data_IF_228676089257
#
_entry.id   IF_228676089257
#
_cell.length_a   1.000
_cell.length_b   1.000
_cell.length_c   1.000
_cell.angle_alpha   90.00
_cell.angle_beta   90.00
_cell.angle_gamma   90.00
#
_symmetry.space_group_name_H-M   'P 1'
#
loop_
_entity.id
_entity.type
_entity.pdbx_description
1 polymer ?
#
# COMPACT_ATOMS: atom_id res chain seq x y z
N UNK A 1 -3.86 12.76 28.92
CA UNK A 1 -4.20 12.60 27.30
C UNK A 1 -3.24 13.20 26.02
N UNK A 2 -1.84 13.56 25.76
CA UNK A 2 -1.13 14.01 25.39
C UNK A 2 -0.54 13.10 23.91
N UNK A 3 -0.91 11.84 24.00
CA UNK A 3 0.02 10.79 23.37
C UNK A 3 -1.14 10.74 21.49
N UNK A 4 -2.54 10.57 22.32
CA UNK A 4 -3.06 10.86 20.76
C UNK A 4 -3.23 11.52 19.72
N UNK A 5 -2.78 13.31 20.39
CA UNK A 5 -3.31 14.32 19.60
C UNK A 5 -1.72 14.12 18.85
N UNK A 6 -0.37 13.91 19.24
CA UNK A 6 0.93 14.04 18.60
C UNK A 6 0.83 13.26 17.59
N UNK A 7 0.49 11.14 17.75
CA UNK A 7 0.44 10.51 16.45
C UNK A 7 -0.65 10.65 15.48
N UNK A 8 -1.62 11.60 15.59
CA UNK A 8 -2.63 11.98 14.55
C UNK A 8 -2.06 13.28 13.96
N UNK A 9 -1.14 13.96 14.59
CA UNK A 9 -0.73 15.07 13.77
C UNK A 9 0.55 14.43 13.14
N UNK A 10 1.18 13.43 14.00
CA UNK A 10 2.51 12.87 12.82
C UNK A 10 1.92 12.03 11.33
N UNK A 11 0.48 11.72 11.68
CA UNK A 11 0.11 11.13 10.42
C UNK A 11 0.19 11.73 9.11
N UNK A 12 -0.78 12.72 9.31
CA UNK A 12 -1.34 14.08 8.65
C UNK A 12 0.25 14.55 7.92
N UNK A 13 0.86 14.72 8.89
CA UNK A 13 2.04 15.40 8.27
C UNK A 13 2.70 14.46 7.00
N UNK A 14 2.44 13.15 7.56
CA UNK A 14 3.15 12.03 6.58
C UNK A 14 2.02 11.96 5.38
N UNK A 15 0.88 11.57 5.82
CA UNK A 15 0.02 11.86 4.66
C UNK A 15 0.41 13.31 3.36
N UNK A 16 0.36 14.10 3.95
CA UNK A 16 0.91 15.32 2.91
C UNK A 16 2.17 15.03 2.39
N UNK A 17 3.00 15.17 3.03
CA UNK A 17 4.38 14.73 2.19
C UNK A 17 4.09 13.67 1.51
N UNK A 18 3.81 12.47 1.41
CA UNK A 18 3.10 11.25 0.30
C UNK A 18 2.58 11.94 -0.57
N UNK A 19 1.23 12.57 -0.44
CA UNK A 19 0.25 13.43 -1.63
C UNK A 19 1.26 13.91 -2.92
N UNK A 20 1.81 14.79 -1.75
CA UNK A 20 3.23 15.50 -3.03
C UNK A 20 4.18 14.36 -3.72
N UNK A 21 4.89 13.53 -2.77
CA UNK A 21 5.27 12.23 -4.02
C UNK A 21 4.68 11.81 -4.68
N UNK A 22 3.11 11.05 -4.74
CA UNK A 22 2.08 10.51 -5.36
C UNK A 22 1.53 11.45 -6.74
N UNK A 23 1.69 12.79 -6.14
CA UNK A 23 1.40 13.85 -7.40
C UNK A 23 3.15 13.34 -8.68
N UNK A 24 3.76 13.41 -8.39
CA UNK A 24 4.73 13.15 -8.80
C UNK A 24 4.73 12.01 -9.90
N UNK A 25 4.60 10.81 -9.60
CA UNK A 25 3.88 9.86 -10.00
C UNK A 25 2.47 9.42 -10.74
N UNK A 26 2.32 10.77 -11.23
CA UNK A 26 0.64 11.04 -11.77
C UNK A 26 -0.01 10.35 -10.94
N UNK A 27 -0.16 10.18 -9.78
CA UNK A 27 -1.40 9.26 -8.93
C UNK A 27 -1.85 10.93 -8.16
N UNK A 28 -3.27 10.61 -9.06
CA UNK A 28 -4.66 11.16 -7.99
C UNK A 28 -5.23 10.40 -7.02
N UNK A 29 -4.80 11.12 -5.76
CA UNK A 29 -5.09 10.14 -4.57
C UNK A 29 -7.10 10.69 -3.71
N UNK A 30 -7.36 10.00 -3.65
CA UNK A 30 -8.58 10.28 -2.54
C UNK A 30 -8.12 10.65 -1.10
N UNK A 31 -9.07 12.06 -0.62
CA UNK A 31 -8.82 12.20 0.57
C UNK A 31 -8.82 11.20 1.58
N UNK A 32 -7.24 11.19 2.03
CA UNK A 32 -7.63 10.00 3.05
C UNK A 32 -7.45 10.71 4.53
N UNK A 33 -8.16 10.59 5.95
CA UNK A 33 -7.81 11.43 6.82
C UNK A 33 -6.69 10.24 7.73
N UNK A 34 -6.10 11.08 8.68
CA UNK A 34 -5.32 9.87 10.26
C UNK A 34 -5.69 9.63 10.69
N UNK A 35 -7.40 9.62 10.57
CA UNK A 35 -8.53 8.37 11.67
C UNK A 35 -8.60 7.32 10.76
N UNK A 36 -8.87 7.53 9.65
CA UNK A 36 -8.98 6.47 8.33
C UNK A 36 -7.56 5.75 8.30
N UNK A 37 -6.81 6.16 8.27
CA UNK A 37 -5.15 5.49 8.06
C UNK A 37 -5.32 4.83 9.27
N UNK A 38 -5.45 5.77 10.26
CA UNK A 38 -5.23 4.50 11.99
C UNK A 38 -5.83 3.61 11.90
N UNK A 39 -7.37 3.75 11.55
CA UNK A 39 -8.07 2.60 11.53
C UNK A 39 -8.16 1.16 10.99
N UNK A 40 -7.91 1.58 9.56
CA UNK A 40 -6.93 0.78 8.62
C UNK A 40 -5.83 -0.03 8.89
N UNK A 41 -4.27 0.79 9.52
CA UNK A 41 -3.15 0.08 9.81
C UNK A 41 -3.65 -0.57 10.88
N UNK A 42 -4.40 -0.42 12.21
CA UNK A 42 -4.62 -1.52 12.60
C UNK A 42 -5.62 -2.15 13.16
N UNK A 43 -6.20 -2.59 12.14
CA UNK A 43 -6.96 -3.54 11.51
C UNK A 43 -6.11 -4.57 11.64
N UNK A 44 -7.60 -6.17 11.53
CA UNK A 44 -6.71 -7.13 11.50
C UNK A 44 -6.68 -7.90 10.21
N UNK A 45 -5.09 -8.24 9.38
CA UNK A 45 -5.20 -8.71 8.44
C UNK A 45 -5.25 -10.31 8.50
N UNK A 46 -5.73 -11.01 7.44
CA UNK A 46 -5.80 -12.41 7.28
C UNK A 46 -4.06 -13.38 7.19
N UNK A 47 -3.14 -12.74 7.45
CA UNK A 47 -1.86 -12.37 6.72
C UNK A 47 -1.24 -11.73 8.32
N UNK A 48 -1.67 -11.79 9.08
CA UNK A 48 -1.47 -11.04 10.46
C UNK A 48 -0.01 -10.60 10.10
N UNK A 49 -0.25 -9.28 9.37
CA UNK A 49 1.40 -8.61 9.09
C UNK A 49 2.12 -8.09 10.17
N UNK A 50 3.49 -7.85 10.12
CA UNK A 50 4.28 -7.62 11.40
C UNK A 50 4.58 -5.91 11.40
N UNK A 51 4.61 -5.42 10.07
CA UNK A 51 4.92 -4.23 9.66
C UNK A 51 3.39 -3.21 10.88
N UNK A 52 4.29 -2.53 11.65
CA UNK A 52 3.90 -1.97 12.67
C UNK A 52 3.34 -0.16 12.28
N UNK A 53 2.72 0.61 12.60
CA UNK A 53 2.38 1.57 12.40
C UNK A 53 3.49 2.45 12.35
N UNK A 54 4.37 2.27 13.21
CA UNK A 54 5.71 2.94 13.21
C UNK A 54 6.36 2.81 12.30
N UNK A 55 6.97 1.59 11.55
CA UNK A 55 7.55 1.19 10.48
C UNK A 55 6.94 2.13 9.31
N UNK A 56 5.82 1.97 9.33
CA UNK A 56 5.18 3.12 7.31
C UNK A 56 5.22 4.06 8.33
N UNK A 57 5.08 5.12 9.12
CA UNK A 57 5.60 6.20 9.09
C UNK A 57 6.91 6.61 9.32
N UNK A 58 7.86 5.62 9.17
CA UNK A 58 9.22 5.79 8.83
C UNK A 58 9.79 5.41 8.13
N UNK A 59 9.23 5.13 6.79
CA UNK A 59 9.39 3.80 5.26
C UNK A 59 8.75 4.85 4.78
N UNK A 60 9.12 5.74 3.76
CA UNK A 60 8.14 6.31 2.28
C UNK A 60 7.60 5.49 1.62
N UNK A 61 8.00 4.61 1.17
CA UNK A 61 7.34 3.51 0.41
C UNK A 61 6.24 3.14 1.00
N UNK A 62 6.01 2.41 2.55
CA UNK A 62 5.05 1.81 2.68
C UNK A 62 4.47 2.94 3.21
N UNK A 63 4.61 4.38 3.49
CA UNK A 63 3.11 5.54 3.47
C UNK A 63 2.69 5.70 2.15
N UNK A 64 3.74 5.41 1.18
CA UNK A 64 2.89 5.72 -0.18
C UNK A 64 2.14 4.15 -0.62
N UNK A 65 2.74 3.50 -0.26
CA UNK A 65 1.56 2.01 -0.54
C UNK A 65 0.43 1.99 0.10
N UNK A 66 0.21 2.76 1.42
CA UNK A 66 -1.02 2.49 2.01
C UNK A 66 -2.13 3.67 1.66
N UNK A 67 -1.59 4.69 1.39
CA UNK A 67 -2.26 5.82 1.39
C UNK A 67 -2.44 5.36 -0.57
N UNK A 68 -1.91 4.77 -1.73
CA UNK A 68 -2.80 4.11 -2.60
C UNK A 68 -3.76 3.46 -2.44
N UNK A 69 -3.67 2.59 -1.24
CA UNK A 69 -5.01 1.65 -1.66
C UNK A 69 -5.72 1.31 -0.66
N UNK A 70 -5.55 2.52 0.47
CA UNK A 70 -6.59 3.09 0.90
C UNK A 70 -7.49 3.70 -0.24
N UNK A 71 -6.66 4.77 -1.00
CA UNK A 71 -7.47 6.09 -1.80
C UNK A 71 -8.29 5.06 -2.70
N UNK A 72 -7.39 3.93 -3.65
CA UNK A 72 -8.06 2.83 -4.37
C UNK A 72 -9.51 2.23 -3.59
N UNK A 73 -9.41 1.86 -2.98
CA UNK A 73 -10.91 1.81 -1.99
C UNK A 73 -11.35 2.44 -1.75
N UNK A 74 -11.32 3.70 -1.43
CA UNK A 74 -12.42 4.72 -1.77
C UNK A 74 -13.00 4.83 -3.10
N UNK A 75 -12.12 5.09 -3.91
CA UNK A 75 -12.59 4.54 -5.39
C UNK A 75 -13.44 3.75 -5.51
N UNK A 76 -13.69 2.55 -5.05
CA UNK A 76 -14.40 1.48 -5.26
C UNK A 76 -15.57 1.73 -4.53
N UNK A 77 -15.84 2.91 -3.55
CA UNK A 77 -16.69 3.34 -2.67
C UNK A 77 -16.94 2.43 -1.50
N UNK A 78 -15.30 1.55 -0.80
CA UNK A 78 -15.74 1.13 0.59
C UNK A 78 -15.31 1.82 1.31
N UNK A 79 -15.96 2.12 2.75
CA UNK A 79 -15.59 2.94 3.62
C UNK A 79 -14.62 1.94 4.62
N UNK A 80 -13.81 3.21 4.97
CA UNK A 80 -12.30 2.32 5.63
C UNK A 80 -12.45 3.08 7.31
N UNK A 81 -12.23 0.81 7.60
CA UNK A 81 -12.71 0.99 8.73
C UNK A 81 -11.35 -0.12 9.20
N UNK A 82 -10.97 -0.43 10.96
CA UNK A 82 -10.92 -1.57 11.01
C UNK A 82 -11.45 -2.94 10.84
N UNK A 83 -12.15 -3.08 10.55
CA UNK A 83 -12.64 -4.59 9.48
C UNK A 83 -12.67 -4.45 8.35
N UNK A 84 -12.01 -3.28 7.54
CA UNK A 84 -12.09 -3.25 5.85
C UNK A 84 -11.10 -4.73 5.01
N UNK A 85 -10.24 -4.94 5.44
CA UNK A 85 -9.45 -6.19 5.21
C UNK A 85 -10.02 -7.17 5.44
N UNK A 86 -10.60 -7.52 6.25
CA UNK A 86 -11.76 -8.58 6.35
C UNK A 86 -12.87 -8.61 5.77
N UNK A 87 -13.28 -7.53 5.56
CA UNK A 87 -14.65 -7.64 5.13
C UNK A 87 -14.93 -7.55 2.84
N UNK A 88 -13.24 -7.13 2.73
CA UNK A 88 -13.14 -6.89 1.56
C UNK A 88 -12.38 -7.48 0.68
N UNK A 89 -11.44 -8.31 0.79
CA UNK A 89 -10.10 -8.62 0.95
C UNK A 89 -9.57 -8.86 -0.45
N UNK A 90 -10.90 -9.31 -1.47
CA UNK A 90 -10.29 -9.31 -3.08
C UNK A 90 -10.12 -7.74 -3.32
N UNK A 91 -10.97 -7.13 -2.65
CA UNK A 91 -10.61 -5.27 -3.66
C UNK A 91 -9.57 -4.95 -2.87
N UNK A 92 -9.64 -5.53 -1.50
CA UNK A 92 -8.11 -5.05 -1.02
C UNK A 92 -6.93 -5.24 -1.58
N UNK A 93 -6.75 -6.68 -2.23
CA UNK A 93 -6.23 -7.52 -3.39
C UNK A 93 -5.65 -6.52 -4.37
N UNK A 94 -6.75 -6.46 -4.85
CA UNK A 94 -6.62 -5.92 -5.82
C UNK A 94 -6.10 -4.17 -6.05
N UNK A 95 -6.36 -3.16 -4.64
CA UNK A 95 -5.99 -2.09 -4.31
C UNK A 95 -4.72 -1.99 -4.05
N UNK A 96 -3.98 -3.09 -3.21
CA UNK A 96 -2.81 -3.62 -2.75
C UNK A 96 -1.68 -3.55 -4.61
N UNK A 97 -2.70 -4.42 -5.27
CA UNK A 97 -1.83 -4.84 -6.56
C UNK A 97 -1.61 -3.42 -7.65
N UNK A 98 -2.27 -2.12 -7.23
CA UNK A 98 -2.75 -0.99 -7.62
C UNK A 98 -1.31 0.14 -6.79
N UNK A 99 -1.40 -0.42 -5.94
CA UNK A 99 -0.41 0.35 -5.04
C UNK A 99 1.16 -0.14 -5.03
N UNK A 100 1.23 -1.82 -5.36
CA UNK A 100 2.91 -1.83 -5.67
C UNK A 100 3.17 -1.57 -6.94
N UNK A 101 2.22 -1.21 -7.66
CA UNK A 101 2.63 -0.93 -9.26
C UNK A 101 3.51 1.04 -9.04
N UNK A 102 2.24 1.81 -8.46
CA UNK A 102 3.37 3.32 -8.13
C UNK A 102 3.95 2.85 -7.29
N UNK A 103 3.88 2.56 -6.06
CA UNK A 103 5.57 2.19 -4.57
C UNK A 103 6.31 1.83 -5.58
N UNK A 104 6.66 0.55 -6.82
CA UNK A 104 7.90 0.09 -7.20
C UNK A 104 8.22 1.11 -8.44
N UNK A 105 6.99 1.93 -9.49
CA UNK A 105 7.41 3.25 -10.11
C UNK A 105 8.25 4.12 -9.36
N UNK A 106 8.02 4.94 -8.00
CA UNK A 106 8.51 5.68 -7.28
C UNK A 106 9.74 5.26 -6.89
N UNK A 107 9.69 3.98 -6.25
CA UNK A 107 11.27 4.09 -6.22
C UNK A 107 12.18 3.57 -7.03
N UNK A 108 11.84 3.06 -8.42
CA UNK A 108 12.39 3.45 -9.50
C UNK A 108 12.89 4.84 -10.19
N UNK A 109 11.71 5.30 -10.13
CA UNK A 109 12.24 6.87 -10.59
C UNK A 109 13.48 7.66 -9.46
N UNK A 110 13.30 6.66 -7.90
CA UNK A 110 14.45 7.51 -7.30
C UNK A 110 15.71 6.72 -7.29
N UNK A 111 15.50 5.70 -8.52
CA UNK A 111 16.60 4.64 -8.55
C UNK A 111 16.85 3.75 -7.33
N UNK A 112 16.04 3.15 -6.57
CA UNK A 112 15.81 2.77 -5.44
C UNK A 112 15.89 0.91 -6.15
N UNK A 113 16.82 0.61 -6.63
CA UNK A 113 16.76 -0.76 -7.43
C UNK A 113 16.74 -1.73 -5.96
N UNK A 114 17.59 -1.99 -4.70
CA UNK A 114 17.38 -2.50 -4.08
C UNK A 114 15.95 -2.97 -2.93
N UNK A 115 15.40 -1.94 -3.22
CA UNK A 115 13.61 -1.83 -2.49
C UNK A 115 12.82 -2.65 -3.41
N UNK A 116 13.50 -2.09 -5.10
CA UNK A 116 12.40 -3.17 -6.45
C UNK A 116 12.65 -4.38 -5.76
N UNK A 117 14.20 -4.90 -5.31
CA UNK A 117 14.35 -6.25 -5.59
C UNK A 117 13.54 -7.02 -4.65
N UNK A 118 14.05 -6.71 -2.81
CA UNK A 118 13.47 -6.98 -2.03
C UNK A 118 11.81 -6.87 -2.03
N UNK A 119 10.94 -5.84 -2.90
CA UNK A 119 9.61 -6.21 -3.07
C UNK A 119 9.37 -7.26 -4.03
N UNK A 120 9.86 -7.60 -4.76
CA UNK A 120 9.43 -8.17 -5.84
C UNK A 120 9.70 -9.81 -5.63
N UNK A 121 11.13 -9.70 -4.46
CA UNK A 121 11.36 -11.47 -4.24
C UNK A 121 10.35 -11.64 -2.98
N UNK A 122 9.38 -10.70 -1.74
CA UNK A 122 8.80 -11.16 -1.06
C UNK A 122 7.20 -11.73 -1.48
N UNK A 123 6.87 -12.40 -0.02
CA UNK A 123 5.21 -12.89 -0.84
C UNK A 123 4.12 -11.50 -1.05
N UNK A 124 4.53 -10.09 -0.51
CA UNK A 124 3.44 -9.23 -1.24
C UNK A 124 2.95 -9.45 -2.21
N UNK A 125 3.25 -9.89 -3.13
CA UNK A 125 2.07 -10.07 -4.47
C UNK A 125 1.59 -11.10 -4.50
N UNK A 126 1.76 -12.21 -3.57
CA UNK A 126 0.72 -13.22 -3.28
C UNK A 126 -0.46 -12.78 -2.50
N UNK A 127 -1.83 -13.31 -2.55
CA UNK A 127 -3.21 -13.16 -2.01
C UNK A 127 -2.85 -14.03 -1.09
N UNK A 128 -3.39 -13.56 0.48
CA UNK A 128 -3.38 -14.09 1.82
C UNK A 128 -3.95 -15.68 1.59
N UNK A 129 -3.31 -16.88 2.26
CA UNK A 129 -4.39 -17.93 2.58
C UNK A 129 -5.58 -18.21 2.60
N UNK A 130 -5.90 -19.08 1.94
CA UNK A 130 -7.62 -19.08 1.69
C UNK A 130 -7.85 -18.66 0.48
N UNK A 131 -7.07 -17.35 -0.33
CA UNK A 131 -7.87 -16.73 -1.48
C UNK A 131 -7.22 -16.84 -2.91
N UNK A 132 -5.99 -18.22 -2.56
CA UNK A 132 -5.67 -18.85 -4.14
C UNK A 132 -6.23 -18.46 -5.20
N UNK A 133 -7.19 -18.34 -5.20
CA UNK A 133 -8.45 -18.59 -6.03
C UNK A 133 -8.36 -16.55 -7.11
N UNK A 134 -7.61 -16.19 -5.94
CA UNK A 134 -7.77 -14.76 -6.63
C UNK A 134 -6.43 -14.54 -7.75
N UNK A 135 -5.69 -15.86 -7.33
CA UNK A 135 -4.34 -15.57 -8.26
C UNK A 135 -5.00 -15.59 -9.75
N UNK A 136 -5.84 -16.40 -10.32
CA UNK A 136 -6.16 -16.50 -11.21
C UNK A 136 -6.98 -15.11 -12.24
N UNK A 137 -7.29 -14.59 -11.57
CA UNK A 137 -8.62 -13.50 -11.85
C UNK A 137 -7.73 -12.07 -11.96
N UNK A 138 -6.72 -12.14 -11.53
CA UNK A 138 -5.62 -10.64 -11.03
C UNK A 138 -4.27 -11.26 -11.40
N UNK A 139 -4.29 -12.34 -12.71
CA UNK A 139 -2.97 -12.94 -12.89
C UNK A 139 -2.29 -12.31 -13.54
N UNK A 140 -2.80 -11.06 -14.60
CA UNK A 140 -2.55 -10.04 -15.52
C UNK A 140 -1.66 -9.09 -15.29
N UNK A 141 -2.01 -8.20 -14.26
CA UNK A 141 -1.69 -7.11 -13.06
C UNK A 141 -0.58 -7.60 -12.73
N UNK A 142 -0.69 -8.71 -11.92
CA UNK A 142 0.84 -9.26 -10.69
C UNK A 142 1.84 -10.04 -12.45
N UNK A 143 1.64 -10.04 -13.16
CA UNK A 143 2.56 -10.59 -14.35
C UNK A 143 3.30 -9.32 -14.94
N UNK A 144 2.14 -8.11 -15.51
CA UNK A 144 2.58 -6.81 -15.49
C UNK A 144 3.86 -6.09 -14.40
N UNK A 145 3.22 -6.16 -13.45
CA UNK A 145 4.22 -5.44 -12.39
C UNK A 145 5.56 -6.51 -12.56
N UNK A 146 5.71 -7.75 -12.49
CA UNK A 146 6.52 -8.02 -12.41
C UNK A 146 7.29 -7.98 -13.66
N UNK A 147 6.70 -7.88 -14.68
CA UNK A 147 7.44 -8.33 -15.82
C UNK A 147 8.09 -6.62 -16.28
N UNK A 148 7.54 -5.66 -15.61
CA UNK A 148 7.87 -3.85 -15.65
C UNK A 148 8.86 -4.26 -14.95
N UNK A 149 9.44 -4.55 -13.94
CA UNK A 149 10.46 -4.54 -12.68
C UNK A 149 11.01 -5.30 -12.76
N UNK A 150 11.16 -6.43 -13.31
CA UNK A 150 12.14 -7.35 -13.34
C UNK A 150 13.10 -7.03 -13.60
N UNK A 151 13.76 -6.43 -15.18
CA UNK A 151 14.68 -6.13 -15.72
C UNK A 151 15.43 -4.85 -14.99
N UNK A 152 14.91 -4.08 -14.17
CA UNK A 152 15.49 -2.97 -13.27
C UNK A 152 15.86 -3.55 -11.88
N UNK A 153 15.77 -5.07 -11.76
CA UNK A 153 16.05 -5.76 -10.51
C UNK A 153 17.60 -6.51 -10.63
N UNK A 154 18.05 -6.41 -11.89
CA UNK A 154 19.50 -7.37 -12.16
C UNK A 154 20.49 -6.64 -12.35
N UNK A 155 20.26 -5.15 -11.94
CA UNK A 155 21.76 -4.86 -11.82
C UNK A 155 22.41 -4.47 -10.41
#
# INVERSE_FOLDING_TARGET
MNGSRTIFNRINVKIAETEGKLKTVGYGVEHVSAGEFYEYISGETPTGDIVTLDNILSNEYFMLHEIVEISELKKMGIVIDKQTVMKHYPKVYEAHLTAMDYELTYAYNNRDYEWIKERLTSNSLLPADGYNHLRGKLTDKRKMIIKKFTDHSRS
#
